data_IF_036223319887
#
_entry.id   IF_036223319887
#
_cell.length_a   1.000
_cell.length_b   1.000
_cell.length_c   1.000
_cell.angle_alpha   90.00
_cell.angle_beta   90.00
_cell.angle_gamma   90.00
#
_symmetry.space_group_name_H-M   'P 1'
#
loop_
_entity.id
_entity.type
_entity.pdbx_description
1 polymer ?
#
# COMPACT_ATOMS: atom_id res chain seq x y z
N UNK A 1 22.15 37.85 -39.38
CA UNK A 1 21.25 38.15 -37.80
C UNK A 1 20.28 37.60 -37.98
N UNK A 2 19.36 37.55 -39.21
CA UNK A 2 17.82 36.84 -39.15
C UNK A 2 17.63 35.43 -39.22
N UNK A 3 19.15 34.36 -39.11
CA UNK A 3 18.89 33.27 -38.60
C UNK A 3 18.66 32.59 -37.83
N UNK A 4 19.32 33.78 -36.23
CA UNK A 4 19.48 33.07 -35.18
C UNK A 4 18.26 33.44 -34.48
N UNK A 5 17.60 34.08 -35.27
CA UNK A 5 15.83 34.00 -34.51
C UNK A 5 15.00 33.01 -34.60
N UNK A 6 15.17 32.58 -36.02
CA UNK A 6 14.62 30.46 -36.25
C UNK A 6 14.59 29.73 -35.17
N UNK A 7 16.11 29.81 -34.20
CA UNK A 7 16.54 28.66 -33.88
C UNK A 7 15.74 28.77 -32.37
N UNK A 8 15.62 30.25 -31.74
CA UNK A 8 14.72 30.41 -30.31
C UNK A 8 13.17 30.09 -31.00
N UNK A 9 12.81 29.70 -31.86
CA UNK A 9 11.29 29.48 -31.94
C UNK A 9 10.81 28.06 -32.06
N UNK A 10 12.15 27.47 -32.29
CA UNK A 10 12.42 25.58 -32.28
C UNK A 10 12.54 25.15 -30.76
N UNK A 11 12.73 26.05 -29.81
CA UNK A 11 12.13 25.33 -28.55
C UNK A 11 11.00 25.83 -27.59
N UNK A 12 10.29 26.66 -28.21
CA UNK A 12 8.78 26.83 -27.61
C UNK A 12 8.05 25.23 -27.93
N UNK A 13 8.17 24.69 -28.91
CA UNK A 13 7.40 23.26 -29.06
C UNK A 13 7.73 22.32 -28.78
N UNK A 14 8.72 22.13 -27.62
CA UNK A 14 8.78 20.71 -27.00
C UNK A 14 8.32 20.68 -25.43
N UNK A 15 7.31 21.21 -25.30
CA UNK A 15 6.18 21.15 -24.46
C UNK A 15 5.54 19.60 -24.42
N UNK A 16 6.54 18.45 -24.88
CA UNK A 16 5.28 17.15 -23.93
C UNK A 16 5.40 17.21 -22.76
N UNK A 17 4.15 17.31 -22.05
CA UNK A 17 3.39 17.32 -20.98
C UNK A 17 4.74 16.81 -19.73
N UNK A 18 4.93 17.38 -19.11
CA UNK A 18 5.46 17.46 -17.88
C UNK A 18 5.02 16.71 -17.13
N UNK A 19 5.49 15.55 -16.62
CA UNK A 19 4.92 14.68 -15.64
C UNK A 19 4.66 15.82 -14.67
N UNK A 20 3.61 15.99 -13.84
CA UNK A 20 3.71 17.13 -12.42
C UNK A 20 3.30 16.30 -11.77
N UNK A 21 4.50 16.53 -10.49
CA UNK A 21 5.08 15.98 -9.38
C UNK A 21 4.61 16.69 -8.85
N UNK A 22 3.77 15.98 -7.97
CA UNK A 22 2.27 16.37 -6.40
C UNK A 22 3.58 16.02 -5.27
N UNK A 23 3.03 16.46 -4.38
CA UNK A 23 2.39 15.89 -2.49
C UNK A 23 2.18 14.97 -2.93
N UNK A 24 2.76 13.76 -1.90
CA UNK A 24 1.97 12.32 -1.84
C UNK A 24 1.01 12.39 -1.34
N UNK A 25 0.57 13.65 -0.77
CA UNK A 25 -0.77 13.50 0.09
C UNK A 25 -2.46 14.14 -0.60
N UNK A 26 -2.11 14.74 -1.75
CA UNK A 26 -2.34 15.70 -2.73
C UNK A 26 -3.59 14.55 -3.39
N UNK A 27 -4.76 15.60 -3.61
CA UNK A 27 -6.15 15.29 -3.84
C UNK A 27 -5.71 14.43 -5.81
N UNK A 28 -5.76 13.30 -5.88
CA UNK A 28 -5.54 12.90 -7.56
C UNK A 28 -6.99 13.60 -8.16
N UNK A 29 -8.02 13.69 -7.65
CA UNK A 29 -9.72 14.10 -8.20
C UNK A 29 -9.25 15.40 -9.06
N UNK A 30 -9.04 16.52 -8.75
CA UNK A 30 -8.24 17.73 -9.20
C UNK A 30 -6.95 17.35 -10.01
N UNK A 31 -6.41 16.68 -9.93
CA UNK A 31 -4.95 16.49 -10.23
C UNK A 31 -5.00 16.18 -11.60
N UNK A 32 -4.04 16.79 -12.90
CA UNK A 32 -4.28 16.20 -14.30
C UNK A 32 -3.83 14.95 -14.01
N UNK A 33 -4.07 14.07 -15.73
CA UNK A 33 -3.75 13.32 -16.29
C UNK A 33 -2.23 12.93 -16.24
N UNK A 34 -1.83 11.85 -15.45
CA UNK A 34 -0.75 11.16 -16.00
C UNK A 34 0.91 11.68 -13.89
N UNK A 35 -0.03 12.93 -13.29
CA UNK A 35 0.03 12.82 -12.28
C UNK A 35 1.05 12.04 -11.43
N UNK A 36 2.26 12.80 -10.89
CA UNK A 36 3.09 11.49 -9.91
C UNK A 36 2.95 12.44 -8.52
N UNK A 37 2.32 11.28 -7.32
CA UNK A 37 2.30 12.03 -6.05
C UNK A 37 3.69 11.11 -5.71
N UNK A 38 4.70 11.55 -4.77
CA UNK A 38 5.74 11.50 -4.63
C UNK A 38 6.48 11.90 -3.36
N UNK A 39 6.46 10.99 -2.33
CA UNK A 39 7.01 10.96 -0.82
C UNK A 39 8.39 12.14 -0.57
N UNK A 40 7.99 13.11 -1.08
CA UNK A 40 9.39 13.79 -1.23
C UNK A 40 9.71 14.49 0.32
N UNK A 41 9.07 13.91 1.26
CA UNK A 41 9.34 14.11 2.97
C UNK A 41 9.41 12.74 3.70
N UNK A 42 9.99 12.02 3.06
CA UNK A 42 10.32 10.37 3.37
C UNK A 42 9.30 10.10 4.59
N UNK A 43 8.17 10.33 4.56
CA UNK A 43 7.32 10.25 5.05
C UNK A 43 7.22 8.58 5.54
N UNK A 44 7.24 7.26 4.69
CA UNK A 44 7.15 6.06 4.24
C UNK A 44 8.22 5.55 4.65
N UNK A 45 9.45 6.06 4.78
CA UNK A 45 10.91 5.28 5.52
C UNK A 45 10.86 4.71 6.73
N UNK A 46 10.10 5.80 7.33
CA UNK A 46 9.72 5.38 8.81
C UNK A 46 9.52 3.22 9.07
N UNK A 47 8.32 3.18 8.03
CA UNK A 47 7.13 2.33 8.40
C UNK A 47 8.44 1.11 7.32
N UNK A 48 9.50 1.36 6.43
CA UNK A 48 10.50 0.22 5.57
C UNK A 48 10.46 -0.50 6.87
N UNK A 49 10.78 -2.10 6.31
CA UNK A 49 11.99 -3.03 7.11
C UNK A 49 11.04 -4.20 7.34
N UNK A 50 11.27 -4.71 8.42
CA UNK A 50 10.80 -6.12 9.07
C UNK A 50 10.12 -6.08 10.33
N UNK A 51 8.94 -6.25 10.71
CA UNK A 51 8.13 -5.64 11.88
C UNK A 51 7.84 -7.54 12.82
N UNK A 52 8.02 -7.77 13.65
CA UNK A 52 7.47 -8.71 14.15
C UNK A 52 6.65 -8.50 15.58
N UNK A 53 5.52 -9.46 15.11
CA UNK A 53 4.45 -9.06 16.80
C UNK A 53 4.24 -10.31 17.15
N UNK A 54 3.57 -10.98 17.96
CA UNK A 54 3.34 -11.84 19.20
C UNK A 54 1.42 -12.14 19.18
N UNK A 55 0.49 -12.97 18.65
CA UNK A 55 -0.45 -12.31 19.30
C UNK A 55 -1.32 -13.51 19.20
N UNK A 56 -1.94 -14.04 20.52
CA UNK A 56 -2.68 -15.63 20.37
C UNK A 56 -2.01 -16.33 20.00
N UNK A 57 -0.88 -16.77 20.49
CA UNK A 57 0.17 -17.89 19.84
C UNK A 57 0.20 -18.16 18.21
N UNK A 58 0.25 -16.61 17.83
CA UNK A 58 0.68 -16.12 16.33
C UNK A 58 1.95 -15.85 16.23
N UNK A 59 2.80 -16.06 15.65
CA UNK A 59 4.04 -15.12 15.52
C UNK A 59 3.78 -14.43 14.33
N UNK A 60 3.75 -13.24 14.12
CA UNK A 60 3.50 -12.44 13.09
C UNK A 60 4.45 -11.99 12.39
N UNK A 61 5.11 -11.75 11.14
CA UNK A 61 6.07 -11.03 10.76
C UNK A 61 5.37 -10.50 9.09
N UNK A 62 5.33 -9.09 9.29
CA UNK A 62 5.38 -8.36 8.16
C UNK A 62 6.88 -7.94 7.89
N UNK A 63 7.12 -7.65 6.78
CA UNK A 63 8.15 -6.70 5.20
C UNK A 63 7.51 -5.76 4.46
N UNK A 64 7.56 -4.97 5.49
CA UNK A 64 7.32 -3.55 4.57
C UNK A 64 8.11 -2.92 3.79
N UNK A 65 7.67 -2.59 2.27
CA UNK A 65 9.07 -2.39 1.25
C UNK A 65 8.15 -1.31 0.58
N UNK A 66 8.79 0.03 0.40
CA UNK A 66 8.63 1.44 -0.27
C UNK A 66 8.57 0.91 -1.90
N UNK A 67 7.23 1.49 -2.57
CA UNK A 67 7.56 1.11 -3.94
C UNK A 67 7.23 2.11 -4.46
N UNK A 68 8.18 2.07 -5.57
CA UNK A 68 8.12 4.00 -6.05
C UNK A 68 7.71 4.18 -7.59
N UNK A 69 6.66 5.31 -7.79
CA UNK A 69 5.98 5.38 -8.93
C UNK A 69 5.43 4.39 -9.55
N UNK A 70 4.65 3.63 -8.34
CA UNK A 70 3.68 3.08 -9.07
C UNK A 70 2.84 3.50 -9.33
N UNK A 71 2.07 2.44 -10.44
CA UNK A 71 0.68 3.29 -11.44
C UNK A 71 -0.70 2.86 -10.33
N UNK A 72 -1.26 3.47 -11.05
CA UNK A 72 -3.12 3.49 -10.84
C UNK A 72 -3.46 4.11 -11.31
N UNK A 73 -4.93 4.08 -12.06
CA UNK A 73 -6.38 4.50 -12.09
C UNK A 73 -6.97 4.96 -11.48
N UNK A 74 -7.84 6.22 -11.66
CA UNK A 74 -8.86 6.76 -11.18
C UNK A 74 -9.35 7.36 -11.98
N UNK A 75 -10.76 7.58 -11.69
CA UNK A 75 -11.49 8.45 -12.96
C UNK A 75 -11.18 8.57 -14.37
N UNK A 76 -10.82 7.11 -14.50
CA UNK A 76 -10.35 6.66 -16.04
C UNK A 76 -9.42 8.23 -15.97
N UNK A 77 -8.61 8.27 -15.33
CA UNK A 77 -7.09 9.09 -15.27
C UNK A 77 -6.12 8.11 -14.92
N UNK A 78 -4.74 8.13 -15.56
CA UNK A 78 -3.66 7.29 -15.18
C UNK A 78 -2.79 7.65 -14.14
N UNK A 79 -2.53 7.49 -13.09
CA UNK A 79 -1.52 8.07 -12.04
C UNK A 79 -0.46 7.69 -11.56
N UNK A 80 0.52 8.19 -10.73
CA UNK A 80 1.79 7.16 -10.64
C UNK A 80 1.52 7.68 -9.12
N UNK A 81 1.80 6.89 -7.89
CA UNK A 81 1.95 6.85 -6.23
C UNK A 81 3.14 6.42 -6.10
N UNK A 82 4.34 6.95 -4.92
CA UNK A 82 4.96 6.27 -3.95
C UNK A 82 4.02 5.63 -3.31
N UNK A 83 4.26 4.56 -2.93
CA UNK A 83 3.54 3.74 -1.18
C UNK A 83 4.34 2.54 -0.93
N UNK A 84 3.88 1.78 0.00
CA UNK A 84 3.85 1.12 0.95
C UNK A 84 3.36 -0.24 0.33
N UNK A 85 4.22 -1.28 0.13
CA UNK A 85 3.81 -2.58 0.19
C UNK A 85 3.98 -3.63 1.20
N UNK A 86 3.17 -4.36 1.90
CA UNK A 86 3.33 -4.61 3.20
C UNK A 86 3.04 -7.09 2.52
N UNK A 87 4.58 -7.32 3.15
CA UNK A 87 4.11 -8.92 2.96
C UNK A 87 4.22 -9.33 4.06
N UNK A 88 3.60 -10.85 4.31
CA UNK A 88 3.52 -10.83 6.07
C UNK A 88 3.80 -12.63 5.82
N UNK A 89 4.11 -12.96 7.11
CA UNK A 89 3.75 -14.61 7.27
C UNK A 89 3.40 -14.92 8.64
N UNK A 90 2.45 -15.73 8.96
CA UNK A 90 1.96 -15.95 9.88
C UNK A 90 2.24 -17.54 10.23
N UNK A 91 2.92 -17.53 11.75
CA UNK A 91 3.28 -19.14 12.16
C UNK A 91 2.38 -18.82 13.15
N UNK A 92 1.62 -20.10 13.57
CA UNK A 92 0.63 -20.60 14.68
C UNK A 92 1.34 -21.69 15.26
N UNK A 93 2.34 -21.80 16.73
CA UNK A 93 2.84 -22.32 17.23
C UNK A 93 3.67 -23.44 16.27
N UNK A 94 4.69 -21.97 15.57
CA UNK A 94 5.79 -22.39 14.64
C UNK A 94 5.42 -22.97 13.35
N UNK A 95 4.00 -23.44 12.88
CA UNK A 95 3.49 -23.76 11.94
C UNK A 95 3.51 -22.53 10.50
N UNK A 96 3.34 -22.26 9.45
CA UNK A 96 3.54 -21.76 8.58
C UNK A 96 1.99 -21.37 8.38
N UNK A 97 0.80 -20.65 9.08
CA UNK A 97 -0.65 -20.74 8.82
C UNK A 97 -0.71 -20.31 7.39
N UNK A 98 -0.23 -19.24 7.26
CA UNK A 98 -0.18 -18.28 5.75
C UNK A 98 0.96 -17.49 5.30
N UNK A 99 1.22 -17.16 4.29
CA UNK A 99 2.51 -16.21 4.05
C UNK A 99 2.42 -15.65 2.60
N UNK A 100 3.09 -14.45 2.44
CA UNK A 100 2.67 -13.76 1.27
C UNK A 100 4.04 -13.28 0.80
N UNK A 101 5.51 -13.57 1.44
CA UNK A 101 6.38 -13.47 1.10
C UNK A 101 6.94 -13.78 -0.16
N UNK A 102 6.69 -14.60 -0.82
CA UNK A 102 6.85 -15.15 -2.16
C UNK A 102 6.09 -14.76 -3.27
N UNK A 103 5.21 -14.03 -2.64
CA UNK A 103 3.53 -14.13 -3.51
C UNK A 103 3.94 -13.02 -4.39
N UNK A 104 3.60 -13.45 -6.13
CA UNK A 104 3.84 -12.70 -6.89
C UNK A 104 2.46 -11.86 -6.90
N UNK A 105 2.12 -10.42 -7.11
CA UNK A 105 0.75 -9.57 -7.01
C UNK A 105 0.38 -9.31 -8.26
N UNK A 106 1.38 -9.61 -9.39
CA UNK A 106 1.30 -9.10 -10.56
C UNK A 106 -0.10 -9.06 -11.78
N UNK A 107 -0.77 -10.34 -11.45
CA UNK A 107 -1.95 -10.62 -11.94
C UNK A 107 -2.83 -11.26 -10.85
N UNK A 108 -2.55 -11.57 -9.69
CA UNK A 108 -3.54 -11.77 -8.67
C UNK A 108 -2.90 -10.94 -7.25
N UNK A 109 -4.29 -10.03 -7.26
CA UNK A 109 -3.91 -8.87 -5.99
C UNK A 109 -4.19 -9.61 -4.40
N UNK A 110 -4.96 -11.01 -4.87
CA UNK A 110 -5.55 -11.71 -3.71
C UNK A 110 -4.17 -11.44 -2.53
N UNK A 111 -4.76 -11.66 -0.98
CA UNK A 111 -3.84 -10.96 0.28
C UNK A 111 -2.89 -9.61 -0.36
N UNK A 112 -3.16 -9.29 -0.69
CA UNK A 112 -2.13 -8.13 -0.91
C UNK A 112 -2.41 -6.68 -0.33
N UNK A 113 -1.64 -6.16 0.74
CA UNK A 113 -1.63 -5.28 1.30
C UNK A 113 -0.60 -4.02 1.15
N UNK A 114 -1.69 -2.89 0.24
CA UNK A 114 -0.51 -1.68 -0.38
C UNK A 114 -1.48 -0.14 0.58
N UNK A 115 -0.48 0.44 0.67
CA UNK A 115 -1.36 2.11 1.00
C UNK A 115 -0.15 2.85 0.93
N UNK A 116 -0.71 4.61 0.50
CA UNK A 116 -0.29 5.74 0.13
C UNK A 116 0.03 6.86 0.81
N UNK A 117 -1.12 6.71 1.25
CA UNK A 117 -1.70 8.29 1.89
C UNK A 117 -1.12 8.12 3.72
N UNK A 118 0.02 9.01 4.03
CA UNK A 118 0.11 9.56 5.48
C UNK A 118 -1.19 10.53 5.71
N UNK A 119 -1.47 10.37 7.27
CA UNK A 119 -2.17 10.89 7.87
C UNK A 119 -1.05 11.56 9.07
N UNK A 120 -2.04 12.59 9.80
CA UNK A 120 -1.51 12.98 11.52
C UNK A 120 0.14 13.31 11.34
N UNK A 121 0.00 14.35 10.04
CA UNK A 121 1.77 14.65 9.71
C UNK A 121 2.82 13.94 9.35
N UNK A 122 2.35 12.68 8.96
CA UNK A 122 2.80 11.30 8.38
C UNK A 122 3.36 10.56 9.65
N UNK A 123 2.58 10.82 10.94
CA UNK A 123 2.45 9.54 11.89
C UNK A 123 1.29 8.32 11.89
N UNK A 124 0.61 8.33 10.98
CA UNK A 124 -0.40 6.97 10.45
C UNK A 124 -0.21 7.33 9.27
N UNK A 125 -0.48 5.44 8.37
CA UNK A 125 -0.77 5.48 7.38
C UNK A 125 -2.05 4.60 7.45
N UNK A 126 -2.65 4.69 5.92
CA UNK A 126 -3.75 3.29 6.14
C UNK A 126 -3.27 2.62 4.94
N UNK A 127 -3.70 1.16 4.70
CA UNK A 127 -3.02 0.64 4.36
C UNK A 127 -4.50 -0.54 3.93
N UNK A 128 -4.78 -0.98 2.72
CA UNK A 128 -6.20 -2.05 2.40
C UNK A 128 -5.74 -3.14 1.98
N UNK A 129 -6.02 -4.04 3.06
CA UNK A 129 -5.69 -5.84 2.20
C UNK A 129 -6.84 -5.85 1.25
N UNK A 130 -6.54 -6.59 0.17
CA UNK A 130 -7.46 -6.88 -0.86
C UNK A 130 -8.40 -8.46 0.13
N UNK A 131 -7.93 -9.09 0.87
CA UNK A 131 -9.08 -9.81 1.33
C UNK A 131 -8.08 -11.25 0.71
N UNK A 132 -8.74 -12.24 1.44
CA UNK A 132 -8.48 -13.91 0.93
C UNK A 132 -9.02 -13.89 0.03
N UNK A 133 -9.31 -15.78 -0.22
CA UNK A 133 -10.64 -15.95 -1.50
C UNK A 133 -11.61 -15.06 -0.95
N UNK A 134 -12.37 -15.05 -2.18
CA UNK A 134 -13.84 -14.04 -2.16
C UNK A 134 -13.45 -12.72 -1.81
N UNK A 135 -12.29 -12.28 -1.42
CA UNK A 135 -12.59 -10.87 -0.62
C UNK A 135 -12.69 -11.05 0.85
N UNK A 136 -12.79 -12.42 1.32
CA UNK A 136 -12.43 -12.55 2.84
C UNK A 136 -11.97 -11.67 3.71
N UNK A 137 -11.96 -10.82 4.39
CA UNK A 137 -11.35 -10.04 5.54
C UNK A 137 -11.16 -8.85 4.73
N UNK A 138 -11.57 -8.60 3.62
CA UNK A 138 -10.97 -7.13 2.94
C UNK A 138 -10.98 -6.09 3.63
N UNK A 139 -10.46 -5.20 4.18
CA UNK A 139 -10.45 -4.01 5.04
C UNK A 139 -9.27 -3.15 5.46
N UNK A 140 -9.00 -2.36 6.17
CA UNK A 140 -8.63 -1.44 6.61
C UNK A 140 -7.50 -1.83 7.27
N UNK A 141 -5.97 -1.56 6.80
CA UNK A 141 -5.08 -1.55 8.41
C UNK A 141 -4.31 -0.39 8.53
N UNK A 142 -4.38 -0.02 9.77
CA UNK A 142 -3.82 1.19 10.31
C UNK A 142 -2.62 1.15 11.04
N UNK A 143 -1.26 1.42 10.27
CA UNK A 143 -0.02 2.01 11.09
C UNK A 143 -0.02 3.06 11.60
N UNK A 144 0.31 2.89 12.87
CA UNK A 144 1.08 4.52 13.80
C UNK A 144 2.03 3.88 14.37
N UNK A 145 3.21 5.08 14.30
CA UNK A 145 4.26 5.21 14.76
C UNK A 145 4.28 5.52 16.29
N UNK A 146 4.90 4.83 16.94
CA UNK A 146 4.29 5.31 18.88
C UNK A 146 6.27 5.70 18.85
N UNK A 147 7.01 4.97 18.61
CA UNK A 147 8.64 5.28 18.96
C UNK A 147 9.42 4.89 17.58
N UNK A 148 10.77 5.11 17.56
CA UNK A 148 12.32 4.64 16.61
C UNK A 148 11.75 3.34 16.27
N UNK A 149 11.50 2.30 16.90
CA UNK A 149 11.56 0.89 16.27
C UNK A 149 10.51 0.18 16.82
N UNK A 150 8.75 0.69 17.04
CA UNK A 150 7.75 0.17 17.52
C UNK A 150 6.83 0.92 16.74
N UNK A 151 6.10 0.11 16.38
CA UNK A 151 4.44 0.66 15.43
C UNK A 151 3.31 0.16 15.86
N UNK A 152 2.51 0.56 16.04
CA UNK A 152 0.82 0.16 16.68
C UNK A 152 -0.11 -0.16 15.22
N UNK A 153 -0.64 -1.47 15.12
CA UNK A 153 -1.49 -2.11 14.14
C UNK A 153 -2.89 -2.11 14.64
N UNK A 154 -3.58 -1.67 13.91
CA UNK A 154 -5.25 -1.85 13.81
C UNK A 154 -5.65 -2.50 12.79
N UNK A 155 -6.55 -3.29 12.80
CA UNK A 155 -7.39 -3.95 11.81
C UNK A 155 -8.57 -4.27 11.43
N UNK A 156 -9.37 -3.37 10.21
CA UNK A 156 -10.70 -3.58 10.77
C UNK A 156 -11.21 -4.32 9.71
N UNK A 157 -11.33 -5.56 9.34
CA UNK A 157 -12.49 -6.14 8.26
C UNK A 157 -13.46 -5.74 7.88
N UNK A 158 -13.69 -5.64 6.63
CA UNK A 158 -15.26 -5.08 6.26
C UNK A 158 -16.07 -6.10 6.31
N UNK A 159 -17.31 -6.07 6.16
CA UNK A 159 -18.14 -7.45 6.15
C UNK A 159 -18.34 -7.88 4.59
N UNK A 160 -17.75 -9.00 4.42
CA UNK A 160 -18.00 -10.12 3.09
C UNK A 160 -19.19 -10.50 3.52
N UNK A 161 -20.49 -9.95 2.43
CA UNK A 161 -21.26 -10.72 2.25
C UNK A 161 -21.11 -11.88 0.98
N UNK A 162 -21.04 -13.17 2.25
CA UNK A 162 -20.99 -14.54 0.96
C UNK A 162 -22.06 -14.83 0.36
N UNK A 163 -22.11 -14.66 -1.28
CA UNK A 163 -22.76 -15.19 -2.05
C UNK A 163 -22.19 -16.91 -2.52
N UNK A 164 -22.91 -17.47 -2.38
CA UNK A 164 -22.78 -19.12 -2.52
C UNK A 164 -22.86 -19.20 -3.95
N UNK A 165 -22.92 -18.68 -4.86
CA UNK A 165 -23.54 -18.50 -6.20
C UNK A 165 -21.65 -18.48 -6.79
N UNK A 166 -21.11 -17.38 -6.02
CA UNK A 166 -20.01 -16.49 -6.91
C UNK A 166 -18.39 -17.10 -5.69
N UNK A 167 -18.67 -17.76 -4.36
CA UNK A 167 -17.75 -17.90 -3.64
C UNK A 167 -18.03 -19.47 -3.13
N UNK A 168 -17.38 -20.54 -3.75
CA UNK A 168 -17.45 -21.90 -3.56
C UNK A 168 -17.32 -22.63 -2.19
N UNK A 169 -18.16 -23.04 -1.44
CA UNK A 169 -17.82 -23.60 -0.29
C UNK A 169 -16.22 -24.54 0.34
N UNK A 170 -16.00 -25.16 -0.49
CA UNK A 170 -14.77 -25.19 -0.63
C UNK A 170 -13.74 -25.16 -0.08
N UNK A 171 -13.41 -23.22 -0.33
CA UNK A 171 -12.37 -22.34 -0.22
C UNK A 171 -12.30 -22.29 1.39
N UNK A 172 -10.87 -22.07 1.31
CA UNK A 172 -10.74 -21.48 3.30
C UNK A 172 -11.10 -19.58 2.79
N UNK A 173 -11.86 -19.54 3.74
CA UNK A 173 -12.47 -17.98 4.42
C UNK A 173 -11.69 -17.90 5.89
N UNK A 174 -10.78 -18.30 6.22
CA UNK A 174 -9.61 -18.18 7.85
C UNK A 174 -9.41 -16.55 7.34
N UNK A 175 -10.01 -15.52 8.50
CA UNK A 175 -9.17 -14.41 8.35
C UNK A 175 -7.46 -14.56 9.15
N UNK A 176 -6.12 -15.14 8.54
CA UNK A 176 -5.22 -15.29 9.63
C UNK A 176 -4.68 -14.16 10.00
N UNK A 177 -4.60 -12.75 9.56
CA UNK A 177 -4.21 -11.50 10.05
C UNK A 177 -5.05 -11.59 11.86
N UNK A 178 -4.16 -10.61 12.32
CA UNK A 178 -4.90 -10.36 14.12
C UNK A 178 -5.87 -9.05 13.56
N UNK A 179 -6.72 -9.37 13.57
CA UNK A 179 -8.33 -8.60 13.85
C UNK A 179 -8.47 -7.81 15.44
N UNK A 180 -7.28 -7.45 15.68
CA UNK A 180 -6.85 -6.39 16.87
C UNK A 180 -6.70 -5.18 16.65
N UNK A 181 -6.84 -4.34 17.55
CA UNK A 181 -6.73 -2.83 17.70
C UNK A 181 -5.10 -2.79 18.67
N UNK A 182 -4.19 -1.74 18.10
CA UNK A 182 -3.20 -1.31 19.06
C UNK A 182 -2.07 -2.80 19.63
N UNK A 183 -2.39 -3.51 18.56
CA UNK A 183 -0.86 -4.57 18.51
C UNK A 183 0.16 -3.87 18.27
N UNK A 184 1.34 -4.04 18.86
CA UNK A 184 2.33 -3.20 19.20
C UNK A 184 3.59 -3.95 18.16
N UNK A 185 4.45 -3.90 16.95
CA UNK A 185 4.54 -4.30 16.32
C UNK A 185 6.73 -4.02 16.94
N UNK A 186 7.45 -4.46 16.69
CA UNK A 186 8.93 -3.84 16.92
C UNK A 186 9.55 -4.46 15.87
N UNK A 187 10.22 -3.14 15.22
CA UNK A 187 11.22 -3.56 14.07
C UNK A 187 12.73 -4.18 14.57
N UNK A 188 12.93 -5.37 13.55
CA UNK A 188 14.04 -6.25 13.80
C UNK A 188 15.30 -5.60 13.04
#
# INVERSE_FOLDING_TARGET
MKQIFYILILFIFSCKAQQQVLPLNNSAFSSPNNSYFKDSNNELDYYVGIWTSNYENKEIKLVIVKEIKKPFEMWKKNFYTDGLRVRYEIKKNGIVSESTLNKDFTNDIKLSIDGSKTQDNGNRITLVFAGGNCSVGIGTIVLKKNDVNQLSWGYYPGTATMNDISCPPNLDYTVYLPETENLVFTKQ
#
